data_IF_513722266959
#
_entry.id   IF_513722266959
#
_cell.length_a   1.000
_cell.length_b   1.000
_cell.length_c   1.000
_cell.angle_alpha   90.00
_cell.angle_beta   90.00
_cell.angle_gamma   90.00
#
_symmetry.space_group_name_H-M   'P 1'
#
loop_
_entity.id
_entity.type
_entity.pdbx_description
1 polymer ?
#
# COMPACT_ATOMS: atom_id res chain seq x y z
N UNK A 1 -23.28 -30.20 16.97
CA UNK A 1 -22.83 -28.99 17.20
C UNK A 1 -21.99 -28.29 16.12
N UNK A 2 -23.09 -27.09 15.18
CA UNK A 2 -21.90 -26.81 14.26
C UNK A 2 -21.18 -25.45 14.60
N UNK A 3 -19.88 -25.90 14.40
CA UNK A 3 -18.85 -24.78 14.65
C UNK A 3 -19.43 -23.31 14.14
N UNK A 4 -19.87 -22.35 14.88
CA UNK A 4 -19.93 -21.36 14.09
C UNK A 4 -18.63 -20.53 13.83
N UNK A 5 -18.13 -20.41 12.61
CA UNK A 5 -17.00 -19.29 12.38
C UNK A 5 -17.19 -17.75 12.64
N UNK A 6 -16.18 -17.81 13.57
CA UNK A 6 -16.00 -16.52 14.02
C UNK A 6 -15.30 -15.69 13.34
N UNK A 7 -15.83 -15.03 12.56
CA UNK A 7 -15.50 -13.98 11.67
C UNK A 7 -15.17 -12.13 12.61
N UNK A 8 -13.66 -12.81 12.67
CA UNK A 8 -12.95 -11.72 13.17
C UNK A 8 -12.59 -10.19 12.45
N UNK A 9 -13.24 -9.44 12.44
CA UNK A 9 -12.43 -8.27 11.10
C UNK A 9 -11.74 -7.71 12.22
N UNK A 10 -10.68 -7.89 11.42
CA UNK A 10 -9.23 -6.85 11.46
C UNK A 10 -9.31 -5.75 10.93
N UNK A 11 -9.31 -4.48 12.08
CA UNK A 11 -9.14 -3.14 11.38
C UNK A 11 -7.81 -2.71 10.78
N UNK A 12 -8.07 -2.21 9.58
CA UNK A 12 -6.78 -1.73 8.85
C UNK A 12 -6.12 -0.84 10.46
N UNK A 13 -4.66 -0.77 9.99
CA UNK A 13 -4.01 0.34 10.11
C UNK A 13 -3.80 1.49 9.88
N UNK A 14 -3.78 2.48 10.08
CA UNK A 14 -3.65 3.89 9.63
C UNK A 14 -2.71 4.01 8.02
N UNK A 15 -1.53 3.10 8.16
CA UNK A 15 -0.92 2.88 7.14
C UNK A 15 -1.15 2.08 6.18
N UNK A 16 -1.93 0.94 6.27
CA UNK A 16 -2.69 0.39 5.37
C UNK A 16 -4.44 1.01 4.73
N UNK A 17 -4.43 1.39 5.50
CA UNK A 17 -6.13 2.48 4.93
C UNK A 17 -4.93 3.84 4.03
N UNK A 18 -4.36 4.55 3.98
CA UNK A 18 -3.47 5.16 3.38
C UNK A 18 -3.20 4.89 2.53
N UNK A 19 -2.24 3.54 2.17
CA UNK A 19 -1.75 3.06 0.63
C UNK A 19 -2.88 2.37 -0.04
N UNK A 20 -4.43 1.93 0.83
CA UNK A 20 -5.48 1.94 -0.22
C UNK A 20 -6.03 3.12 -0.81
N UNK A 21 -5.54 4.09 0.17
CA UNK A 21 -6.42 5.50 -0.86
C UNK A 21 -5.56 5.72 -1.51
N UNK A 22 -4.44 5.25 -1.62
CA UNK A 22 -3.18 5.52 -2.80
C UNK A 22 -3.29 4.93 -3.93
N UNK A 23 -3.53 3.60 -3.92
CA UNK A 23 -4.03 2.81 -5.07
C UNK A 23 -4.96 3.14 -5.65
N UNK A 24 -6.30 4.15 -5.31
CA UNK A 24 -6.95 4.98 -6.17
C UNK A 24 -6.59 6.02 -6.63
N UNK A 25 -4.74 6.65 -6.57
CA UNK A 25 -4.64 7.21 -7.16
C UNK A 25 -3.85 6.62 -7.93
N UNK A 26 -3.12 5.78 -8.04
CA UNK A 26 -1.98 5.07 -8.96
C UNK A 26 -3.10 4.19 -10.09
N UNK A 27 -4.25 3.75 -9.34
CA UNK A 27 -5.36 3.40 -10.71
C UNK A 27 -5.59 4.72 -12.05
N UNK A 28 -5.61 5.56 -11.58
CA UNK A 28 -5.74 7.12 -12.12
C UNK A 28 -4.62 7.44 -13.15
N UNK A 29 -3.26 6.69 -13.06
CA UNK A 29 -2.16 6.74 -13.37
C UNK A 29 -1.52 8.03 -12.73
N UNK A 30 -1.47 7.85 -11.25
CA UNK A 30 -1.41 9.45 -11.06
C UNK A 30 -0.35 9.00 -9.47
N UNK A 31 1.15 9.44 -9.97
CA UNK A 31 2.39 8.82 -9.02
C UNK A 31 1.69 9.29 -7.57
N UNK A 32 2.55 9.01 -6.36
CA UNK A 32 2.72 8.87 -5.14
C UNK A 32 4.21 9.12 -4.10
N UNK A 33 4.56 10.23 -4.30
CA UNK A 33 5.61 10.56 -3.69
C UNK A 33 5.81 9.77 -2.03
N UNK A 34 7.05 10.07 -2.10
CA UNK A 34 7.47 9.13 -0.72
C UNK A 34 7.79 10.25 0.36
N UNK A 35 7.21 11.12 1.25
CA UNK A 35 7.01 12.25 2.14
C UNK A 35 7.73 12.07 3.47
N UNK A 36 7.47 10.82 4.31
CA UNK A 36 8.14 10.45 5.13
C UNK A 36 9.25 8.96 4.68
N UNK A 37 10.51 8.92 5.43
CA UNK A 37 11.75 7.85 5.21
C UNK A 37 11.47 6.72 6.36
N UNK A 38 10.90 7.41 7.19
CA UNK A 38 10.49 6.57 8.42
C UNK A 38 9.18 5.65 8.39
N UNK A 39 8.36 5.53 7.19
CA UNK A 39 7.15 4.90 7.42
C UNK A 39 8.02 3.10 7.17
N UNK A 40 6.50 2.51 7.08
CA UNK A 40 6.63 0.70 6.70
C UNK A 40 6.58 0.65 5.21
N UNK A 41 7.13 1.30 4.47
CA UNK A 41 7.48 1.17 3.02
C UNK A 41 7.16 -0.09 2.39
N UNK A 42 7.35 -1.51 3.37
CA UNK A 42 7.39 -2.82 2.46
C UNK A 42 5.40 -2.86 2.91
N UNK A 43 4.76 -1.69 3.75
CA UNK A 43 3.33 -2.38 3.65
C UNK A 43 2.77 -1.46 2.64
N UNK A 44 3.22 -0.31 2.09
CA UNK A 44 2.85 0.01 1.18
C UNK A 44 3.13 -0.45 -0.26
N UNK A 45 4.33 -1.21 -0.61
CA UNK A 45 5.01 -2.05 -1.55
C UNK A 45 3.58 -2.95 -1.84
N UNK A 46 3.01 -4.01 -0.83
CA UNK A 46 2.59 -5.19 -0.94
C UNK A 46 0.83 -4.34 -1.22
N UNK A 47 0.47 -3.60 -0.77
CA UNK A 47 -0.77 -3.15 -1.01
C UNK A 47 -0.83 -2.30 -2.43
N UNK A 48 0.49 -1.67 -3.42
CA UNK A 48 0.01 -1.27 -4.42
C UNK A 48 0.29 -2.08 -5.45
N UNK A 49 0.84 -3.80 -5.62
CA UNK A 49 0.20 -4.88 -6.10
C UNK A 49 -1.11 -4.98 -6.65
N UNK A 50 -2.18 -4.81 -5.28
CA UNK A 50 -3.67 -4.92 -5.92
C UNK A 50 -3.95 -3.64 -6.97
N UNK A 51 -2.56 -2.85 -7.22
CA UNK A 51 -3.25 -1.66 -7.94
C UNK A 51 -2.89 -2.51 -9.63
N UNK A 52 -4.08 -1.76 -10.75
CA UNK A 52 -3.80 -1.59 -12.28
C UNK A 52 -2.01 -1.34 -12.37
N UNK A 53 -1.70 -2.37 -13.36
CA UNK A 53 -0.76 -2.09 -13.96
C UNK A 53 -0.45 -0.55 -14.86
N UNK A 54 -0.23 0.34 -14.20
CA UNK A 54 0.22 1.35 -14.66
C UNK A 54 1.58 1.82 -14.33
N UNK A 55 1.97 3.40 -15.27
CA UNK A 55 3.40 3.58 -14.99
C UNK A 55 3.53 4.40 -13.32
N UNK A 56 2.26 5.28 -13.11
CA UNK A 56 2.54 5.34 -12.09
C UNK A 56 2.58 4.74 -10.47
N UNK A 57 1.75 3.72 -11.05
CA UNK A 57 2.12 2.62 -9.88
C UNK A 57 3.81 1.90 -9.64
N UNK A 58 3.86 1.54 -11.51
CA UNK A 58 5.45 1.01 -11.16
C UNK A 58 6.84 2.43 -10.53
N UNK A 59 6.66 3.56 -11.15
CA UNK A 59 7.46 4.74 -10.31
C UNK A 59 7.45 4.77 -9.40
N UNK A 60 6.15 4.52 -8.38
CA UNK A 60 5.35 5.08 -6.90
C UNK A 60 6.27 3.60 -6.33
N UNK A 61 6.10 2.83 -6.81
CA UNK A 61 6.83 1.26 -5.93
C UNK A 61 8.24 1.92 -5.93
N UNK A 62 8.94 1.60 -6.96
CA UNK A 62 10.43 2.18 -6.98
C UNK A 62 11.05 3.37 -5.85
N UNK A 63 10.16 4.27 -5.89
CA UNK A 63 10.20 5.20 -5.03
C UNK A 63 10.22 4.49 -3.26
N UNK A 64 9.24 3.62 -3.56
CA UNK A 64 9.53 3.21 -1.55
C UNK A 64 10.05 2.28 -1.83
N UNK A 65 10.30 1.45 -2.58
CA UNK A 65 11.64 0.42 -2.77
C UNK A 65 12.86 1.41 -2.46
N UNK A 66 13.56 2.18 -2.73
CA UNK A 66 14.47 3.43 -2.53
C UNK A 66 14.50 3.65 -1.03
N UNK A 67 13.19 4.11 -0.55
CA UNK A 67 13.33 4.64 0.96
C UNK A 67 13.44 3.53 1.57
N UNK A 68 12.79 2.06 1.31
CA UNK A 68 12.98 1.29 2.48
C UNK A 68 14.89 0.43 2.46
N UNK A 69 15.21 0.83 1.37
CA UNK A 69 16.71 0.91 1.54
C UNK A 69 17.29 1.86 2.38
N UNK A 70 16.86 3.10 2.16
CA UNK A 70 17.69 4.09 2.64
C UNK A 70 16.92 4.67 4.25
N UNK A 71 16.68 4.04 4.68
CA UNK A 71 15.67 4.15 5.79
C UNK A 71 16.48 3.41 7.06
#
# INVERSE_FOLDING_TARGET
MTAQEIEIAIPYTPAEMEAKQQVLLLNRNIPVEVGDMSEDHYTYIVIYESALDTPAKFTSIEARKQAYILS
#
